data_IF_741312930822
#
_entry.id   IF_741312930822
#
_cell.length_a   1.000
_cell.length_b   1.000
_cell.length_c   1.000
_cell.angle_alpha   90.00
_cell.angle_beta   90.00
_cell.angle_gamma   90.00
#
_symmetry.space_group_name_H-M   'P 1'
#
loop_
_entity.id
_entity.type
_entity.pdbx_description
1 polymer ?
#
# COMPACT_ATOMS: atom_id res chain seq x y z
N UNK A 1 -45.90 -12.93 -22.38
CA UNK A 1 -45.39 -14.02 -21.29
C UNK A 1 -44.04 -14.24 -22.06
N UNK A 2 -43.32 -13.38 -21.23
CA UNK A 2 -41.81 -13.46 -21.60
C UNK A 2 -41.03 -12.85 -20.43
N UNK A 3 -40.54 -13.70 -19.82
CA UNK A 3 -39.62 -13.33 -18.57
C UNK A 3 -38.33 -12.52 -19.30
N UNK A 4 -38.31 -11.75 -18.17
CA UNK A 4 -37.45 -10.91 -17.45
C UNK A 4 -35.52 -11.56 -18.13
N UNK A 5 -35.16 -11.58 -18.99
CA UNK A 5 -33.97 -11.53 -19.50
C UNK A 5 -32.70 -10.96 -18.55
N UNK A 6 -33.11 -9.96 -17.74
CA UNK A 6 -32.35 -9.09 -16.89
C UNK A 6 -31.66 -10.05 -15.79
N UNK A 7 -31.22 -10.95 -16.13
CA UNK A 7 -30.52 -11.74 -15.21
C UNK A 7 -28.87 -12.09 -15.36
N UNK A 8 -28.21 -11.79 -16.64
CA UNK A 8 -27.21 -12.16 -17.04
C UNK A 8 -26.36 -10.78 -16.75
N UNK A 9 -24.85 -11.50 -16.09
CA UNK A 9 -24.19 -10.98 -16.29
C UNK A 9 -23.36 -9.82 -15.38
N UNK A 10 -23.29 -9.73 -13.80
CA UNK A 10 -22.15 -8.97 -13.29
C UNK A 10 -21.51 -9.48 -12.96
N UNK A 11 -20.51 -10.17 -13.87
CA UNK A 11 -18.89 -10.72 -13.70
C UNK A 11 -18.41 -9.55 -12.52
N UNK A 12 -18.18 -9.85 -11.45
CA UNK A 12 -16.98 -9.23 -10.45
C UNK A 12 -15.95 -9.37 -11.57
N UNK A 13 -15.30 -8.46 -12.15
CA UNK A 13 -13.83 -8.36 -13.13
C UNK A 13 -12.71 -8.14 -11.63
N UNK A 14 -12.46 -9.16 -11.13
CA UNK A 14 -10.96 -8.95 -9.67
C UNK A 14 -9.70 -8.96 -10.93
N UNK A 15 -9.97 -7.18 -10.86
CA UNK A 15 -8.60 -6.76 -11.58
C UNK A 15 -7.51 -7.77 -10.82
N UNK A 16 -6.58 -8.88 -11.43
CA UNK A 16 -5.57 -8.92 -11.22
C UNK A 16 -4.61 -7.67 -10.78
N UNK A 17 -4.26 -7.48 -9.86
CA UNK A 17 -3.31 -6.21 -9.43
C UNK A 17 -2.00 -6.71 -9.63
N UNK A 18 -1.33 -6.98 -10.58
CA UNK A 18 0.41 -7.49 -10.29
C UNK A 18 0.61 -6.64 -10.14
N UNK A 19 0.44 -6.50 -8.31
CA UNK A 19 1.31 -5.62 -7.30
C UNK A 19 2.97 -5.98 -8.09
N UNK A 20 3.34 -5.66 -8.81
CA UNK A 20 4.87 -5.92 -9.59
C UNK A 20 5.97 -6.31 -8.52
N UNK A 21 7.03 -7.50 -8.06
CA UNK A 21 7.86 -7.46 -6.78
C UNK A 21 8.70 -5.84 -6.78
N UNK A 22 8.20 -5.60 -5.97
CA UNK A 22 8.99 -3.47 -6.33
C UNK A 22 10.49 -3.98 -6.51
N UNK A 23 11.11 -3.02 -7.70
CA UNK A 23 12.35 -2.97 -7.66
C UNK A 23 13.30 -2.38 -6.43
N UNK A 24 12.90 -1.84 -5.39
CA UNK A 24 13.01 -1.76 -4.33
C UNK A 24 13.52 -2.96 -3.68
N UNK A 25 13.64 -4.10 -4.15
CA UNK A 25 13.80 -5.52 -3.38
C UNK A 25 15.58 -5.48 -3.84
N UNK A 26 15.64 -5.75 -5.55
CA UNK A 26 16.22 -5.66 -6.08
C UNK A 26 18.00 -4.94 -5.47
N UNK A 27 17.36 -3.06 -5.29
CA UNK A 27 18.66 -2.61 -5.27
C UNK A 27 18.92 -2.34 -3.71
N UNK A 28 17.95 -3.35 -2.77
CA UNK A 28 18.21 -3.49 -1.61
C UNK A 28 19.36 -4.79 -1.86
N UNK A 29 19.23 -5.79 -2.21
CA UNK A 29 20.11 -6.85 -2.60
C UNK A 29 21.30 -6.79 -3.18
N UNK A 30 21.54 -5.26 -3.98
CA UNK A 30 22.55 -4.83 -4.88
C UNK A 30 23.55 -3.76 -3.73
N UNK A 31 22.80 -3.57 -2.69
CA UNK A 31 23.09 -2.19 -1.91
C UNK A 31 24.41 -3.05 -0.88
N UNK A 32 23.30 -4.10 -0.50
CA UNK A 32 24.15 -5.03 0.63
C UNK A 32 25.20 -6.05 -0.13
N UNK A 33 25.09 -6.47 -1.14
CA UNK A 33 26.07 -7.25 -2.17
C UNK A 33 27.35 -6.47 -2.03
N UNK A 34 27.30 -5.18 -2.75
CA UNK A 34 28.07 -3.91 -3.00
C UNK A 34 29.10 -3.58 -1.34
N UNK A 35 28.34 -3.97 -0.09
CA UNK A 35 28.96 -3.71 1.10
C UNK A 35 29.57 -5.21 1.30
N UNK A 36 29.37 -6.04 1.22
CA UNK A 36 30.19 -7.29 1.41
C UNK A 36 31.10 -7.66 0.49
N UNK A 37 31.31 -6.87 -0.56
CA UNK A 37 32.28 -7.30 -1.18
C UNK A 37 33.44 -6.11 -0.78
N UNK A 38 33.10 -5.83 0.57
CA UNK A 38 34.62 -4.84 1.02
C UNK A 38 34.83 -3.45 0.78
N UNK A 39 34.16 -2.97 -0.45
CA UNK A 39 34.43 -1.89 -1.05
C UNK A 39 34.58 -0.34 -0.53
N UNK A 40 33.55 -0.37 0.30
CA UNK A 40 32.91 0.87 0.98
C UNK A 40 33.13 0.29 2.83
N UNK A 41 33.92 1.05 3.40
CA UNK A 41 33.83 1.38 5.10
C UNK A 41 32.65 2.09 5.58
N UNK A 42 32.03 2.69 5.04
CA UNK A 42 30.32 3.74 5.73
C UNK A 42 29.60 2.66 6.92
N UNK A 43 28.94 3.71 7.15
CA UNK A 43 28.51 2.97 8.31
C UNK A 43 26.88 2.52 7.81
N UNK A 44 26.64 1.52 8.68
CA UNK A 44 25.73 0.42 8.22
C UNK A 44 24.18 1.45 8.22
N UNK A 45 23.83 2.81 8.44
CA UNK A 45 22.67 3.28 8.72
C UNK A 45 22.46 3.82 7.23
N UNK A 46 23.75 4.31 6.25
CA UNK A 46 23.47 4.94 4.91
C UNK A 46 23.04 3.52 3.74
N UNK A 47 23.96 2.15 4.54
CA UNK A 47 23.38 1.28 3.62
C UNK A 47 21.78 0.61 3.51
N UNK A 48 21.31 1.30 4.47
CA UNK A 48 19.99 1.39 4.87
C UNK A 48 19.30 2.28 4.29
N UNK A 49 19.62 3.40 3.59
CA UNK A 49 19.21 4.84 3.31
C UNK A 49 17.77 4.12 2.02
N UNK A 50 18.12 3.61 1.17
CA UNK A 50 17.46 3.54 0.41
C UNK A 50 15.50 2.23 1.09
N UNK A 51 16.20 1.34 1.61
CA UNK A 51 14.85 0.92 2.96
C UNK A 51 14.46 1.68 3.60
N UNK A 52 15.47 2.69 4.37
CA UNK A 52 14.32 4.17 4.67
C UNK A 52 13.69 4.71 4.13
N UNK A 53 13.38 4.83 3.08
CA UNK A 53 13.19 5.16 2.00
C UNK A 53 11.76 4.65 1.47
N UNK A 54 12.21 3.29 1.22
CA UNK A 54 11.15 2.70 0.99
C UNK A 54 9.69 2.51 2.45
N UNK A 55 10.44 2.40 3.65
CA UNK A 55 10.07 1.88 5.14
C UNK A 55 9.01 3.03 5.25
N UNK A 56 9.58 4.55 4.98
CA UNK A 56 9.34 6.03 5.25
C UNK A 56 7.59 5.90 4.51
N UNK A 57 8.10 5.81 3.15
CA UNK A 57 6.61 5.84 2.31
C UNK A 57 5.45 4.51 2.89
N UNK A 58 5.83 3.28 2.62
CA UNK A 58 4.63 2.37 3.78
C UNK A 58 4.40 3.20 4.99
N UNK A 59 4.99 3.58 5.66
CA UNK A 59 4.36 4.28 7.19
C UNK A 59 3.43 5.17 6.55
N UNK A 60 4.10 6.14 5.64
CA UNK A 60 3.02 7.00 5.50
C UNK A 60 1.72 6.59 5.06
N UNK A 61 1.60 6.10 4.11
CA UNK A 61 0.40 5.00 3.86
C UNK A 61 -0.42 4.79 5.03
N UNK A 62 0.39 3.92 5.60
CA UNK A 62 -0.27 3.41 7.09
C UNK A 62 -0.53 4.40 7.31
N UNK A 63 -0.44 5.11 7.76
CA UNK A 63 -0.90 6.75 8.74
C UNK A 63 -2.32 7.43 8.05
N UNK A 64 -2.39 7.86 6.51
CA UNK A 64 -3.39 7.85 6.06
C UNK A 64 -4.71 7.11 5.88
N UNK A 65 -4.32 5.96 6.10
CA UNK A 65 -5.54 5.00 5.76
C UNK A 65 -5.70 5.11 7.33
N UNK A 66 -5.29 5.17 8.32
CA UNK A 66 -5.18 5.13 9.66
C UNK A 66 -6.54 6.31 9.92
N UNK A 67 -5.86 7.54 9.63
CA UNK A 67 -6.63 8.85 9.60
C UNK A 67 -7.86 8.62 9.04
N UNK A 68 -8.12 7.71 7.72
CA UNK A 68 -8.89 8.27 7.01
C UNK A 68 -10.39 6.99 7.77
N UNK A 69 -9.61 6.15 8.04
CA UNK A 69 -10.69 5.24 9.03
C UNK A 69 -10.91 6.20 10.15
N UNK A 70 -10.22 6.62 10.74
CA UNK A 70 -10.54 6.78 12.46
C UNK A 70 -12.07 8.49 11.71
N UNK A 71 -11.44 9.07 10.97
CA UNK A 71 -12.62 10.01 10.16
C UNK A 71 -13.79 10.00 9.84
N UNK A 72 -13.51 8.79 9.04
CA UNK A 72 -15.05 8.02 8.46
C UNK A 72 -16.02 7.56 9.95
N UNK A 73 -15.46 7.07 10.63
CA UNK A 73 -16.33 6.68 11.80
C UNK A 73 -16.93 7.67 12.40
N UNK A 74 -16.61 9.17 12.31
CA UNK A 74 -16.65 10.38 13.14
C UNK A 74 -17.97 10.94 12.56
N UNK A 75 -17.66 10.76 10.75
CA UNK A 75 -19.11 11.33 9.62
C UNK A 75 -20.18 10.38 10.15
N UNK A 76 -20.06 9.32 9.92
CA UNK A 76 -21.77 8.38 10.56
C UNK A 76 -22.46 8.60 11.34
N UNK A 77 -21.83 9.44 12.90
CA UNK A 77 -22.50 9.38 13.37
C UNK A 77 -23.16 10.51 13.50
N UNK A 78 -22.89 11.90 13.09
CA UNK A 78 -23.47 13.24 12.51
C UNK A 78 -24.39 12.90 12.18
N UNK A 79 -25.15 12.18 10.86
CA UNK A 79 -26.05 12.34 10.00
C UNK A 79 -26.68 11.79 10.94
N UNK A 80 -26.91 10.65 11.55
CA UNK A 80 -28.16 9.97 12.55
C UNK A 80 -28.58 10.73 13.61
N UNK A 81 -27.58 11.76 14.17
CA UNK A 81 -28.34 12.65 15.01
C UNK A 81 -29.00 13.53 14.54
N UNK A 82 -29.10 14.16 13.23
CA UNK A 82 -29.87 15.43 12.55
C UNK A 82 -31.47 14.51 12.12
N UNK A 83 -31.39 13.23 11.91
CA UNK A 83 -32.07 12.77 11.68
C UNK A 83 -33.39 12.27 12.59
N UNK A 84 -33.26 12.96 13.75
CA UNK A 84 -33.86 12.34 15.23
C UNK A 84 -34.46 13.83 15.86
#
# INVERSE_FOLDING_TARGET
>A
MSIKFYFWGKSHDKKIQYEGIGFCSGLTLLLVALKLTGNIDWSWLWVLSPIWGCACLLVLIIVILFLAVYFKGKKDQRQKKDEK
#
